data_IF_040442295815
#
_entry.id   IF_040442295815
#
_cell.length_a   1.000
_cell.length_b   1.000
_cell.length_c   1.000
_cell.angle_alpha   90.00
_cell.angle_beta   90.00
_cell.angle_gamma   90.00
#
_symmetry.space_group_name_H-M   'P 1'
#
loop_
_entity.id
_entity.type
_entity.pdbx_description
1 polymer ?
#
# COMPACT_ATOMS: atom_id res chain seq x y z
N UNK A 1 -25.96 1.70 -15.26
CA UNK A 1 -24.99 0.90 -14.14
C UNK A 1 -23.82 1.95 -14.27
N UNK A 2 -23.95 3.22 -13.20
CA UNK A 2 -22.68 3.51 -13.42
C UNK A 2 -21.72 2.90 -12.53
N UNK A 3 -20.56 2.35 -13.43
CA UNK A 3 -19.28 1.52 -12.72
C UNK A 3 -19.08 2.47 -11.35
N UNK A 4 -19.50 1.75 -10.24
CA UNK A 4 -18.93 3.20 -8.83
C UNK A 4 -17.39 2.29 -9.09
N UNK A 5 -17.14 4.11 -9.53
CA UNK A 5 -15.26 4.07 -9.40
C UNK A 5 -14.90 4.09 -7.50
N UNK A 6 -13.69 3.27 -7.36
CA UNK A 6 -13.84 2.73 -5.90
C UNK A 6 -12.59 3.92 -5.56
N UNK A 7 -13.54 5.28 -4.99
CA UNK A 7 -12.73 6.51 -4.93
C UNK A 7 -12.29 5.82 -3.18
N UNK A 8 -10.76 6.37 -2.68
CA UNK A 8 -10.69 6.05 -1.65
C UNK A 8 -11.16 7.18 -0.27
N UNK A 9 -11.99 6.97 -0.25
CA UNK A 9 -13.14 8.41 0.56
C UNK A 9 -12.97 8.27 2.06
N UNK A 10 -12.53 9.21 3.08
CA UNK A 10 -12.39 8.66 4.50
C UNK A 10 -13.60 10.05 5.10
N UNK A 11 -14.71 9.77 6.16
CA UNK A 11 -15.74 10.76 6.19
C UNK A 11 -15.53 11.09 7.75
N UNK A 12 -14.80 12.37 7.85
CA UNK A 12 -14.62 13.12 9.18
C UNK A 12 -15.28 13.54 9.74
N UNK A 13 -15.62 13.23 10.85
CA UNK A 13 -16.65 13.75 11.66
C UNK A 13 -16.39 15.49 12.49
N UNK A 14 -17.50 15.53 12.91
CA UNK A 14 -17.74 17.53 13.13
C UNK A 14 -16.50 17.78 14.01
N UNK A 15 -16.67 16.70 14.98
CA UNK A 15 -15.31 16.88 16.45
C UNK A 15 -13.98 16.47 15.77
N UNK A 16 -13.35 15.73 14.78
CA UNK A 16 -12.27 15.51 14.53
C UNK A 16 -11.19 16.60 14.04
N UNK A 17 -10.06 16.50 14.66
CA UNK A 17 -9.08 17.21 14.33
C UNK A 17 -8.48 16.77 12.88
N UNK A 18 -8.60 18.04 11.74
CA UNK A 18 -7.97 17.42 10.38
C UNK A 18 -6.52 16.86 10.05
N UNK A 19 -6.06 16.78 11.01
CA UNK A 19 -4.67 16.21 10.95
C UNK A 19 -5.22 15.07 11.31
N UNK A 20 -5.76 14.10 12.44
CA UNK A 20 -6.36 13.02 12.11
C UNK A 20 -6.68 11.88 11.43
N UNK A 21 -7.43 13.26 10.60
CA UNK A 21 -8.14 12.73 8.92
C UNK A 21 -7.42 12.31 8.08
N UNK A 22 -5.96 13.13 7.65
CA UNK A 22 -4.68 13.45 7.04
C UNK A 22 -4.26 11.87 7.11
N UNK A 23 -3.65 11.77 8.26
CA UNK A 23 -3.21 10.95 8.86
C UNK A 23 -3.70 9.57 8.29
N UNK A 24 -5.16 9.45 8.66
CA UNK A 24 -5.88 7.97 8.15
C UNK A 24 -6.16 7.72 6.91
N UNK A 25 -6.20 9.13 6.24
CA UNK A 25 -6.27 8.93 4.43
C UNK A 25 -4.97 8.52 4.25
N UNK A 26 -3.62 8.75 4.57
CA UNK A 26 -2.01 8.32 4.16
C UNK A 26 -2.24 7.03 4.75
N UNK A 27 -2.85 6.45 6.03
CA UNK A 27 -2.81 5.19 6.12
C UNK A 27 -3.57 4.11 5.29
N UNK A 28 -4.67 4.58 4.57
CA UNK A 28 -5.37 3.56 4.17
C UNK A 28 -4.77 3.56 2.53
N UNK A 29 -4.45 4.99 2.12
CA UNK A 29 -3.59 4.83 0.73
C UNK A 29 -2.31 4.29 1.00
N UNK A 30 -1.42 3.82 1.68
CA UNK A 30 -0.36 2.98 1.94
C UNK A 30 -0.84 1.57 2.35
N UNK A 31 -1.67 1.47 2.54
CA UNK A 31 -2.74 0.14 2.50
C UNK A 31 -2.77 -0.97 1.62
N UNK A 32 -3.50 0.15 0.84
CA UNK A 32 -4.12 -0.25 -0.79
C UNK A 32 -2.62 -0.20 -1.42
N UNK A 33 -2.15 0.20 -1.15
CA UNK A 33 -0.15 0.29 -2.04
C UNK A 33 -0.42 1.13 -3.46
N UNK A 34 -1.62 2.14 -3.01
CA UNK A 34 -1.89 2.72 -4.68
C UNK A 34 -0.61 3.41 -5.39
N UNK A 35 0.25 4.27 -4.66
CA UNK A 35 1.56 4.60 -5.14
C UNK A 35 2.35 3.64 -5.52
N UNK A 36 2.40 2.33 -4.78
CA UNK A 36 3.54 1.10 -5.73
C UNK A 36 2.80 0.86 -7.00
N UNK A 37 1.45 0.70 -7.29
CA UNK A 37 1.07 0.77 -8.15
C UNK A 37 1.22 1.28 -9.43
N UNK A 38 0.98 2.79 -8.97
CA UNK A 38 0.99 3.93 -10.32
C UNK A 38 2.39 3.87 -10.25
N UNK A 39 3.44 3.66 -10.07
CA UNK A 39 5.16 3.42 -9.93
C UNK A 39 5.29 2.26 -11.04
N UNK A 40 4.68 1.13 -10.83
CA UNK A 40 4.63 -0.09 -11.36
C UNK A 40 4.40 -0.23 -12.67
N UNK A 41 3.05 0.37 -12.95
CA UNK A 41 2.35 1.09 -14.20
C UNK A 41 2.71 2.15 -15.02
N UNK A 42 3.95 2.66 -14.43
CA UNK A 42 4.26 3.76 -15.40
C UNK A 42 4.65 3.17 -16.21
N UNK A 43 5.64 2.15 -16.44
CA UNK A 43 6.89 1.41 -16.88
C UNK A 43 5.82 -0.11 -16.98
N UNK A 44 6.67 -0.42 -18.66
CA UNK A 44 6.19 -1.97 -18.50
C UNK A 44 7.39 -2.57 -17.68
N UNK A 45 7.02 -3.80 -16.99
CA UNK A 45 7.77 -4.71 -16.10
C UNK A 45 7.53 -6.07 -17.17
N UNK A 46 8.55 -7.00 -17.50
CA UNK A 46 8.28 -8.39 -17.80
C UNK A 46 8.10 -9.06 -16.94
N UNK A 47 6.98 -9.88 -17.06
CA UNK A 47 6.36 -10.68 -16.20
C UNK A 47 7.28 -10.90 -15.10
N UNK A 48 8.64 -12.32 -15.13
CA UNK A 48 9.39 -13.28 -14.85
C UNK A 48 10.03 -11.75 -13.88
N UNK A 49 10.51 -10.70 -14.51
CA UNK A 49 11.30 -9.71 -12.95
C UNK A 49 10.22 -9.25 -12.12
N UNK A 50 9.16 -9.23 -12.29
CA UNK A 50 7.92 -8.90 -11.17
C UNK A 50 8.12 -9.93 -10.46
N UNK A 51 8.00 -11.73 -10.83
CA UNK A 51 8.02 -12.60 -10.04
C UNK A 51 9.66 -12.84 -8.71
N UNK A 52 10.39 -12.56 -10.06
CA UNK A 52 11.72 -12.80 -9.23
C UNK A 52 11.87 -11.32 -7.94
N UNK A 53 11.82 -10.22 -8.71
CA UNK A 53 11.46 -8.89 -7.73
C UNK A 53 10.07 -9.52 -6.07
N UNK A 54 9.42 -9.80 -6.69
CA UNK A 54 8.45 -10.40 -5.28
C UNK A 54 8.66 -11.71 -4.41
N UNK A 55 9.64 -12.82 -4.98
CA UNK A 55 10.33 -13.61 -4.10
C UNK A 55 11.35 -12.97 -3.54
N UNK A 56 12.29 -11.61 -3.85
CA UNK A 56 13.26 -10.92 -3.37
C UNK A 56 12.45 -10.33 -1.89
N UNK A 57 11.47 -9.65 -2.25
CA UNK A 57 10.45 -9.22 -1.53
C UNK A 57 10.16 -9.85 -0.28
N UNK A 58 10.04 -11.10 -0.23
CA UNK A 58 9.22 -12.26 0.18
C UNK A 58 10.31 -12.49 1.20
N UNK A 59 11.27 -13.03 0.62
CA UNK A 59 12.85 -13.59 0.95
C UNK A 59 13.08 -12.30 2.57
N UNK A 60 13.11 -11.55 1.86
CA UNK A 60 13.57 -10.41 3.02
C UNK A 60 12.42 -10.00 3.93
N UNK A 61 11.36 -9.67 3.69
CA UNK A 61 10.22 -10.03 5.09
C UNK A 61 10.18 -10.89 5.54
N UNK A 62 10.75 -12.29 5.40
CA UNK A 62 10.66 -13.43 6.03
C UNK A 62 12.37 -13.38 7.18
N UNK A 63 13.65 -12.65 6.37
CA UNK A 63 14.38 -12.44 7.50
C UNK A 63 14.11 -11.77 8.55
N UNK A 64 13.49 -10.37 8.37
CA UNK A 64 13.56 -9.44 9.24
C UNK A 64 12.55 -10.01 10.25
N UNK A 65 11.21 -10.83 9.95
CA UNK A 65 10.30 -11.35 11.02
C UNK A 65 11.22 -12.05 11.98
N UNK A 66 12.21 -13.26 11.23
CA UNK A 66 12.76 -14.02 12.03
C UNK A 66 14.10 -13.03 12.65
N UNK A 67 14.62 -12.36 12.69
CA UNK A 67 15.61 -11.24 13.32
C UNK A 67 14.39 -10.47 14.39
N UNK A 68 13.35 -10.46 14.37
CA UNK A 68 12.74 -9.58 15.46
C UNK A 68 11.90 -10.35 15.83
N UNK A 69 11.38 -11.88 15.84
CA UNK A 69 11.46 -12.64 16.87
C UNK A 69 11.58 -12.92 18.44
N UNK A 70 13.15 -12.64 18.06
CA UNK A 70 13.83 -13.23 19.45
C UNK A 70 13.86 -11.72 20.44
N UNK A 71 13.12 -11.32 20.47
CA UNK A 71 12.97 -10.20 21.63
C UNK A 71 11.53 -9.71 21.99
#
# INVERSE_FOLDING_TARGET
MVERIIMIEIRLNKREDLQRGLRRLKKVLLREKLFEELRNRRHFQKPSAKRRAKAKAARFNAMLRQRHSEW
#
